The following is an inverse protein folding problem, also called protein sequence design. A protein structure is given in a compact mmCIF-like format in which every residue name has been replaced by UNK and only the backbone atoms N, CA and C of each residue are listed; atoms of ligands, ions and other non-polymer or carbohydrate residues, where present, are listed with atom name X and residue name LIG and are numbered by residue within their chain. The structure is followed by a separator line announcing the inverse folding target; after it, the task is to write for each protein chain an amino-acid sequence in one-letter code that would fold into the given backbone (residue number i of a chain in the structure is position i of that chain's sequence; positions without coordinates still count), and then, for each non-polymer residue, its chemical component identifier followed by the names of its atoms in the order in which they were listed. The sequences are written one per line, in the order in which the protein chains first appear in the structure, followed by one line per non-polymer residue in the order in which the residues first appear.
data_IF_945983802466
#
_entry.id   IF_945983802466
#
_cell.length_a   1.000
_cell.length_b   1.000
_cell.length_c   1.000
_cell.angle_alpha   90.00
_cell.angle_beta   90.00
_cell.angle_gamma   90.00
#
_symmetry.space_group_name_H-M   'P 1'
#
loop_
_entity.id
_entity.type
_entity.pdbx_description
1 polymer ?
#
# COMPACT_ATOMS: atom_id res chain seq x y z
N UNK A 1 17.66 15.88 26.26
CA UNK A 1 16.87 16.08 24.75
C UNK A 1 16.70 14.83 23.74
N UNK A 2 15.56 14.29 24.71
CA UNK A 2 15.07 12.56 23.59
C UNK A 2 14.82 13.05 22.90
N UNK A 3 15.64 12.51 21.35
CA UNK A 3 15.60 12.53 20.08
C UNK A 3 13.92 12.31 19.87
N UNK A 4 13.26 12.73 19.00
CA UNK A 4 11.65 12.40 18.78
C UNK A 4 12.06 11.25 17.50
N UNK A 5 12.14 9.69 18.34
CA UNK A 5 11.88 9.42 16.79
C UNK A 5 11.12 9.23 16.02
N UNK A 6 11.60 9.42 14.78
CA UNK A 6 10.29 9.76 13.70
C UNK A 6 9.83 8.69 13.11
N UNK A 7 8.61 8.09 13.37
CA UNK A 7 7.69 7.24 13.52
C UNK A 7 7.83 6.63 12.28
N UNK A 8 8.23 7.26 10.86
CA UNK A 8 8.26 7.04 9.86
C UNK A 8 9.25 5.67 9.15
N UNK A 9 10.26 5.38 10.58
CA UNK A 9 11.69 4.49 10.31
C UNK A 9 11.02 3.55 11.08
N UNK A 10 9.84 2.79 10.96
CA UNK A 10 9.79 1.39 10.96
C UNK A 10 9.07 0.36 10.13
N UNK A 11 8.36 0.89 8.98
CA UNK A 11 7.97 -0.19 7.78
C UNK A 11 9.22 0.09 6.95
N UNK A 12 9.62 0.89 6.74
CA UNK A 12 11.11 1.13 5.27
C UNK A 12 12.48 -0.08 5.68
N UNK A 13 12.32 0.88 6.64
CA UNK A 13 13.85 -0.83 7.76
C UNK A 13 13.41 -2.13 7.59
N UNK A 14 11.78 -2.39 7.83
CA UNK A 14 11.74 -3.59 8.02
C UNK A 14 12.02 -4.22 6.29
N UNK A 15 11.14 -3.75 5.58
CA UNK A 15 11.47 -4.01 3.99
C UNK A 15 12.76 -4.29 3.71
N UNK A 16 13.61 -3.30 3.75
CA UNK A 16 14.83 -3.26 3.70
C UNK A 16 15.95 -4.15 4.06
N UNK A 17 15.11 -4.50 5.27
CA UNK A 17 15.65 -5.44 6.21
C UNK A 17 15.83 -6.94 4.89
N UNK A 18 14.62 -7.46 4.63
CA UNK A 18 13.94 -8.39 4.00
C UNK A 18 14.35 -8.26 2.57
N UNK A 19 14.46 -7.50 2.04
CA UNK A 19 15.04 -6.79 0.49
C UNK A 19 16.38 -7.73 0.92
N UNK A 20 16.95 -7.17 1.75
CA UNK A 20 19.00 -7.37 2.22
C UNK A 20 18.66 -8.65 2.20
N UNK A 21 18.16 -9.13 3.18
CA UNK A 21 18.35 -10.84 3.52
C UNK A 21 17.86 -11.76 1.85
N UNK A 22 17.37 -11.40 1.63
CA UNK A 22 16.93 -12.00 0.27
C UNK A 22 17.96 -11.91 -0.86
N UNK A 23 18.47 -10.79 -0.66
CA UNK A 23 19.77 -10.86 -1.87
C UNK A 23 21.05 -11.33 -1.16
N UNK A 24 21.44 -11.59 0.33
CA UNK A 24 22.37 -12.26 0.62
C UNK A 24 22.31 -13.40 0.58
N UNK A 25 21.02 -14.11 -0.09
CA UNK A 25 20.66 -15.81 -0.27
C UNK A 25 20.69 -15.88 -1.83
N UNK A 26 20.92 -14.88 -2.50
CA UNK A 26 20.76 -15.02 -3.87
C UNK A 26 19.78 -15.06 -4.75
N UNK A 27 18.71 -14.24 -4.17
CA UNK A 27 17.55 -13.96 -4.60
C UNK A 27 17.10 -12.69 -4.93
N UNK A 28 17.40 -11.96 -5.71
CA UNK A 28 16.66 -10.95 -6.14
C UNK A 28 15.29 -10.90 -6.40
N UNK A 29 14.19 -10.95 -5.51
CA UNK A 29 13.02 -10.31 -6.07
C UNK A 29 12.24 -10.32 -6.78
N UNK A 30 12.79 -9.03 -7.89
CA UNK A 30 12.51 -8.90 -8.70
C UNK A 30 12.69 -9.59 -10.24
N UNK A 31 13.79 -10.73 -10.23
CA UNK A 31 14.40 -11.32 -10.90
C UNK A 31 13.89 -12.96 -10.72
N UNK A 32 13.12 -13.56 -10.90
CA UNK A 32 12.80 -14.92 -11.22
C UNK A 32 14.15 -15.61 -11.74
N UNK A 33 14.88 -16.63 -11.44
CA UNK A 33 16.67 -16.81 -11.95
C UNK A 33 16.19 -18.23 -13.52
N UNK A 34 14.63 -18.59 -13.64
CA UNK A 34 14.90 -19.40 -14.91
C UNK A 34 13.59 -19.06 -15.87
N UNK A 35 13.21 -17.69 -16.01
CA UNK A 35 12.87 -16.99 -16.96
C UNK A 35 13.12 -15.24 -17.32
N UNK A 36 14.18 -15.61 -18.83
CA UNK A 36 14.23 -14.24 -18.73
C UNK A 36 13.94 -13.04 -19.32
N UNK A 37 12.63 -13.18 -18.94
CA UNK A 37 11.43 -12.25 -19.36
C UNK A 37 10.66 -11.81 -17.95
N UNK A 38 10.90 -10.60 -17.63
CA UNK A 38 9.59 -10.02 -16.70
C UNK A 38 8.32 -9.87 -17.17
N UNK A 39 7.95 -10.66 -17.34
CA UNK A 39 6.75 -10.70 -18.06
C UNK A 39 5.59 -9.83 -17.37
N UNK A 40 5.28 -8.89 -17.61
CA UNK A 40 4.20 -7.87 -17.02
C UNK A 40 3.28 -8.70 -16.12
N UNK A 41 2.70 -10.67 -16.66
CA UNK A 41 2.52 -10.92 -15.67
C UNK A 41 1.90 -11.23 -14.44
N UNK A 42 3.90 -11.26 -13.95
CA UNK A 42 3.93 -11.59 -12.55
C UNK A 42 4.36 -10.09 -11.86
N UNK A 43 3.56 -9.03 -12.39
CA UNK A 43 4.10 -7.58 -11.39
C UNK A 43 2.88 -7.63 -10.21
N UNK A 44 3.21 -7.44 -8.89
CA UNK A 44 2.08 -7.60 -8.06
C UNK A 44 0.94 -6.68 -8.73
N UNK A 45 -0.55 -6.47 -8.33
CA UNK A 45 -1.50 -5.80 -9.08
C UNK A 45 -2.88 -5.85 -8.24
N UNK A 46 -3.78 -5.24 -8.64
CA UNK A 46 -4.47 -5.07 -7.04
C UNK A 46 -5.61 -5.79 -8.86
N UNK A 47 -6.41 -6.82 -8.34
CA UNK A 47 -7.19 -7.62 -9.00
C UNK A 47 -8.52 -7.10 -9.70
N UNK A 48 -9.11 -5.99 -8.55
CA UNK A 48 -10.34 -5.01 -8.77
C UNK A 48 -10.03 -4.22 -9.59
N UNK A 49 -8.82 -2.99 -9.65
CA UNK A 49 -8.35 -2.16 -10.67
C UNK A 49 -7.67 -2.30 -11.47
N UNK A 50 -6.93 -3.50 -11.64
CA UNK A 50 -6.01 -3.83 -12.24
C UNK A 50 -4.67 -3.10 -12.65
N UNK A 51 -4.62 -2.18 -11.53
CA UNK A 51 -3.40 -1.63 -11.33
C UNK A 51 -2.37 -2.18 -10.63
N UNK A 52 -0.69 -2.15 -11.18
CA UNK A 52 0.14 -2.54 -10.57
C UNK A 52 0.44 -1.58 -9.65
N UNK A 53 1.01 -2.25 -8.19
CA UNK A 53 1.93 -1.58 -7.22
C UNK A 53 2.77 -1.26 -7.85
N UNK A 54 3.62 -0.23 -7.45
CA UNK A 54 4.83 0.47 -7.37
C UNK A 54 5.63 0.77 -6.72
N UNK A 55 7.03 1.26 -6.60
CA UNK A 55 8.09 1.53 -5.85
C UNK A 55 8.19 0.38 -4.70
N UNK A 56 8.47 0.58 -3.35
CA UNK A 56 8.76 -0.52 -2.56
C UNK A 56 7.58 -1.33 -2.66
N UNK A 57 6.18 -0.74 -2.70
CA UNK A 57 5.42 -2.01 -2.30
C UNK A 57 5.50 -3.00 -3.34
N UNK A 58 6.18 -2.57 -5.03
CA UNK A 58 6.54 -3.88 -5.73
C UNK A 58 7.43 -4.93 -4.87
N UNK A 59 8.07 -4.05 -4.88
CA UNK A 59 9.36 -4.95 -4.19
C UNK A 59 9.10 -5.92 -3.08
N UNK A 60 8.26 -5.39 -2.03
CA UNK A 60 7.72 -6.25 -1.11
C UNK A 60 6.83 -7.22 -1.22
N UNK A 61 5.90 -6.97 -1.79
CA UNK A 61 4.96 -7.24 -2.33
C UNK A 61 5.14 -8.88 -4.03
N UNK A 62 6.63 -8.34 -4.41
CA UNK A 62 6.90 -9.30 -5.09
C UNK A 62 7.75 -9.85 -4.46
N UNK A 63 8.18 -9.88 -2.90
CA UNK A 63 8.91 -11.21 -2.38
C UNK A 63 7.91 -11.97 -1.46
N UNK A 64 7.13 -11.36 -1.14
CA UNK A 64 5.68 -12.40 -0.66
C UNK A 64 5.15 -13.15 -1.28
N UNK A 65 4.90 -12.77 -2.94
CA UNK A 65 4.19 -12.98 -3.63
C UNK A 65 4.79 -14.27 -4.08
N UNK A 66 6.84 -14.42 -3.76
CA UNK A 66 7.53 -15.43 -4.49
C UNK A 66 7.74 -16.26 -2.97
N UNK A 67 7.08 -15.95 -1.97
CA UNK A 67 6.87 -16.89 -0.86
C UNK A 67 5.68 -17.53 -0.82
N UNK A 68 4.51 -17.18 -1.68
CA UNK A 68 3.40 -17.37 -1.78
C UNK A 68 2.97 -17.94 -3.02
N UNK A 69 3.63 -19.03 -3.59
CA UNK A 69 3.72 -19.91 -4.77
C UNK A 69 3.58 -18.87 -6.24
N UNK A 70 4.12 -17.93 -5.75
CA UNK A 70 4.03 -16.85 -7.06
C UNK A 70 3.19 -16.36 -7.42
N UNK A 71 1.63 -16.39 -6.81
CA UNK A 71 0.86 -15.43 -7.25
C UNK A 71 1.32 -14.23 -6.95
N UNK A 72 0.45 -13.13 -8.03
CA UNK A 72 0.73 -11.61 -7.89
C UNK A 72 -0.25 -10.60 -7.12
N UNK A 73 -1.55 -11.99 -7.44
CA UNK A 73 -2.66 -10.61 -7.03
C UNK A 73 -2.97 -10.18 -5.55
N UNK A 74 -2.92 -8.89 -5.24
CA UNK A 74 -2.95 -8.72 -3.85
C UNK A 74 -4.81 -7.31 -4.49
N UNK A 75 -5.04 -7.74 -2.83
CA UNK A 75 -5.86 -7.11 -2.59
C UNK A 75 -6.44 -7.18 -1.21
N UNK A 76 -7.28 -6.09 -0.72
CA UNK A 76 -7.63 -5.76 0.69
C UNK A 76 -8.55 -6.63 1.23
N UNK A 77 -8.86 -6.86 2.44
CA UNK A 77 -9.96 -7.51 2.77
C UNK A 77 -11.31 -7.50 2.62
N UNK A 78 -11.45 -5.79 2.66
CA UNK A 78 -12.86 -5.42 2.25
C UNK A 78 -13.15 -5.63 0.61
N UNK A 79 -12.39 -5.27 -0.11
CA UNK A 79 -12.83 -5.75 -1.49
C UNK A 79 -12.30 -6.95 -1.84
N UNK A 80 -12.11 -7.92 -0.98
CA UNK A 80 -12.68 -9.79 -1.32
C UNK A 80 -14.06 -9.63 -0.68
N UNK A 81 -14.46 -8.95 0.39
CA UNK A 81 -15.86 -8.89 0.77
C UNK A 81 -16.93 -8.53 -0.35
N UNK A 82 -16.38 -7.58 -0.44
CA UNK A 82 -17.05 -7.01 -2.04
C UNK A 82 -17.37 -8.01 -3.05
N UNK A 83 -16.33 -8.78 -3.04
CA UNK A 83 -16.29 -10.32 -4.25
C UNK A 83 -17.61 -10.98 -3.33
N UNK A 84 -17.97 -11.03 -2.60
CA UNK A 84 -18.88 -12.06 -1.78
C UNK A 84 -17.37 -12.95 -1.23
N UNK A 85 -15.78 -13.42 -1.39
CA UNK A 85 -15.28 -13.60 -1.52
C UNK A 85 -14.62 -13.79 -0.07
N UNK A 86 -13.99 -14.94 0.53
CA UNK A 86 -13.56 -14.84 1.98
C UNK A 86 -12.46 -15.30 2.15
N UNK A 87 -11.35 -14.27 3.11
CA UNK A 87 -9.86 -14.71 3.30
C UNK A 87 -10.14 -15.91 4.71
N UNK A 88 -9.35 -16.58 4.31
CA UNK A 88 -9.13 -18.20 4.95
C UNK A 88 -8.80 -17.71 6.26
N UNK A 89 -9.11 -18.49 7.22
CA UNK A 89 -9.07 -18.42 8.76
C UNK A 89 -7.60 -18.58 9.17
N UNK A 90 -7.17 -17.88 9.96
CA UNK A 90 -5.50 -17.55 9.94
C UNK A 90 -4.75 -17.27 8.85
N UNK A 91 -4.95 -16.34 8.16
CA UNK A 91 -4.24 -15.92 6.82
C UNK A 91 -3.67 -14.23 7.24
N UNK A 92 -2.18 -13.63 7.21
CA UNK A 92 -2.09 -13.05 7.91
C UNK A 92 -2.04 -11.58 6.41
N UNK A 93 -2.24 -10.67 6.21
CA UNK A 93 -2.27 -9.41 5.20
C UNK A 93 -0.81 -9.06 5.46
N UNK A 94 -0.23 -8.43 4.25
CA UNK A 94 0.84 -7.78 4.00
C UNK A 94 0.94 -6.29 4.05
N UNK A 95 1.02 -5.66 4.88
CA UNK A 95 1.26 -4.18 5.12
C UNK A 95 1.80 -3.64 3.67
N UNK A 96 1.15 -2.53 3.52
CA UNK A 96 1.75 -1.50 2.20
C UNK A 96 1.86 -0.05 2.41
N UNK A 97 2.96 0.66 2.21
CA UNK A 97 3.08 2.15 2.54
C UNK A 97 2.10 3.28 1.33
N UNK A 98 1.15 3.84 1.39
CA UNK A 98 0.74 5.36 1.03
C UNK A 98 0.83 6.43 1.31
N UNK A 99 1.62 7.36 0.38
CA UNK A 99 1.36 8.71 0.95
C UNK A 99 0.31 9.42 0.38
N UNK A 100 -0.16 10.09 1.36
CA UNK A 100 -1.35 11.14 1.07
C UNK A 100 -0.98 12.20 1.28
N UNK A 101 -0.68 13.04 0.43
CA UNK A 101 -0.55 14.55 0.48
C UNK A 101 -2.03 15.73 0.49
N UNK A 102 -2.77 14.47 0.74
CA UNK A 102 -3.84 15.66 0.24
C UNK A 102 -5.39 15.06 1.98
N UNK A 103 -5.61 16.42 2.29
CA UNK A 103 -6.58 16.00 3.48
C UNK A 103 -7.58 17.16 2.94
N UNK A 104 -8.75 15.95 3.45
CA UNK A 104 -10.51 16.89 3.37
C UNK A 104 -10.30 17.76 4.81
N UNK A 105 -10.45 18.59 4.59
CA UNK A 105 -11.38 19.98 5.58
C UNK A 105 -12.02 20.33 5.56
N UNK A 106 -12.95 20.96 6.91
CA UNK A 106 -14.31 21.83 6.29
C UNK A 106 -14.42 22.70 5.75
N UNK A 107 -14.65 22.82 4.65
CA UNK A 107 -14.75 24.87 4.02
C UNK A 107 -15.40 25.45 5.47
N UNK A 108 -14.52 27.22 5.30
CA UNK A 108 -15.16 27.75 6.29
C UNK A 108 -15.23 29.15 5.19
N UNK A 109 -16.02 29.77 6.22
CA UNK A 109 -16.55 31.14 5.49
C UNK A 109 -15.48 32.05 5.42
N UNK A 110 -15.49 33.31 5.44
CA UNK A 110 -15.21 34.95 5.55
C UNK A 110 -14.79 35.27 6.77
N UNK A 111 -15.78 34.58 7.79
CA UNK A 111 -15.67 34.30 9.56
C UNK A 111 -15.73 33.42 10.28
N UNK A 112 -15.04 32.25 9.49
CA UNK A 112 -14.32 31.48 10.03
C UNK A 112 -15.59 30.40 10.46
N UNK A 113 -16.42 30.24 9.98
CA UNK A 113 -17.92 28.79 10.03
C UNK A 113 -17.48 28.38 9.48
N UNK A 114 -18.04 27.09 9.38
CA UNK A 114 -18.40 26.26 9.03
C UNK A 114 -19.24 26.15 7.96
N UNK A 115 -19.08 26.10 6.31
CA UNK A 115 -20.30 26.24 5.85
C UNK A 115 -21.00 24.58 5.13
N UNK A 116 -22.03 25.09 5.21
CA UNK A 116 -22.85 23.46 5.48
C UNK A 116 -23.88 23.85 3.89
N UNK A 117 -23.77 22.25 3.76
CA UNK A 117 -24.42 21.62 2.23
C UNK A 117 -26.10 21.38 2.73
N UNK A 118 -26.71 21.39 1.79
CA UNK A 118 -28.52 21.39 1.25
C UNK A 118 -28.64 20.39 2.82
N UNK A 119 -27.75 19.30 3.49
CA UNK A 119 -28.59 18.48 4.21
C UNK A 119 -28.34 18.83 6.24
N UNK A 120 -27.14 20.42 5.96
CA UNK A 120 -27.06 20.51 7.43
C UNK A 120 -25.44 20.07 7.44
N UNK A 121 -24.73 19.53 6.37
CA UNK A 121 -23.21 19.16 6.52
C UNK A 121 -22.58 19.90 6.58
N UNK A 122 -21.52 19.82 7.34
CA UNK A 122 -20.07 20.52 6.61
C UNK A 122 -19.54 20.16 5.05
N UNK A 123 -19.33 21.32 4.58
CA UNK A 123 -19.20 20.88 3.12
C UNK A 123 -17.09 20.37 3.19
N UNK A 124 -16.94 19.67 2.85
CA UNK A 124 -15.20 19.31 2.38
C UNK A 124 -14.39 19.97 1.30
N UNK A 125 -13.25 20.59 1.66
CA UNK A 125 -12.60 21.12 0.48
C UNK A 125 -11.08 20.14 0.50
N UNK A 126 -10.95 20.11 -0.60
CA UNK A 126 -9.30 19.05 -0.64
C UNK A 126 -8.22 20.06 -0.55
N UNK A 127 -7.33 20.03 0.59
CA UNK A 127 -6.41 20.37 0.90
C UNK A 127 -5.00 19.83 1.21
N UNK A 128 -3.40 19.93 0.23
CA UNK A 128 -2.90 19.78 0.14
C UNK A 128 -1.66 19.74 1.32
N UNK A 129 -1.65 18.94 2.48
CA UNK A 129 -1.12 18.78 3.33
C UNK A 129 0.21 19.34 3.45
N UNK A 130 0.41 20.70 3.65
CA UNK A 130 1.70 21.44 3.75
C UNK A 130 2.41 20.59 5.13
#
# INVERSE_FOLDING_TARGET
MKKRQDKTLSYIDKISKDIIEALENGTAPWIKPWSGSVTHDNAPFNPITGKQYEGINFLNLSLQSMAMNGDPRWMTFKQAQSLKAQVKKGEKGTSIQYWKFTKQIDKLDDDGKKILDANNKPIKVTQIAS
#
